data_IF_599959341497
#
_entry.id   IF_599959341497
#
_cell.length_a   1.000
_cell.length_b   1.000
_cell.length_c   1.000
_cell.angle_alpha   90.00
_cell.angle_beta   90.00
_cell.angle_gamma   90.00
#
_symmetry.space_group_name_H-M   'P 1'
#
loop_
_entity.id
_entity.type
_entity.pdbx_description
1 polymer ?
#
# COMPACT_ATOMS: atom_id res chain seq x y z
N UNK A 1 -11.37 5.72 13.63
CA UNK A 1 -9.66 5.87 14.26
C UNK A 1 -9.34 7.54 13.30
N UNK A 2 -8.70 8.44 14.01
CA UNK A 2 -7.55 9.15 13.26
C UNK A 2 -7.82 9.65 11.67
N UNK A 3 -7.12 8.32 11.46
CA UNK A 3 -6.24 8.21 10.05
C UNK A 3 -7.53 7.56 8.98
N UNK A 4 -8.85 7.37 9.54
CA UNK A 4 -10.01 7.18 8.64
C UNK A 4 -10.64 8.88 8.59
N UNK A 5 -10.74 9.72 9.38
CA UNK A 5 -10.66 10.95 9.64
C UNK A 5 -10.03 11.94 8.66
N UNK A 6 -8.24 11.62 8.62
CA UNK A 6 -7.50 12.01 7.58
C UNK A 6 -8.34 11.62 6.34
N UNK A 7 -8.48 9.97 5.84
CA UNK A 7 -8.60 9.66 4.42
C UNK A 7 -10.12 10.36 3.87
N UNK A 8 -10.85 10.69 4.73
CA UNK A 8 -12.18 11.27 4.57
C UNK A 8 -11.72 12.69 4.10
N UNK A 9 -11.29 13.33 4.98
CA UNK A 9 -10.83 14.54 4.88
C UNK A 9 -9.93 14.92 3.32
N UNK A 10 -8.95 14.13 3.11
CA UNK A 10 -8.34 13.96 2.09
C UNK A 10 -8.97 13.80 0.39
N UNK A 11 -10.67 13.01 0.65
CA UNK A 11 -11.05 12.44 -0.17
C UNK A 11 -12.03 14.07 -0.76
N UNK A 12 -12.51 14.70 0.28
CA UNK A 12 -12.89 16.11 0.00
C UNK A 12 -12.04 17.16 -0.35
N UNK A 13 -10.51 16.92 -1.07
CA UNK A 13 -9.83 18.22 -2.05
C UNK A 13 -9.97 17.83 -3.31
N UNK A 14 -9.61 18.77 -3.92
CA UNK A 14 -9.55 18.78 -5.73
C UNK A 14 -8.75 17.51 -5.82
N UNK A 15 -8.04 16.79 -6.92
CA UNK A 15 -7.46 16.01 -7.51
C UNK A 15 -5.86 16.18 -7.20
N UNK A 16 -5.29 17.28 -7.42
CA UNK A 16 -3.81 17.90 -7.47
C UNK A 16 -3.82 17.73 -5.76
N UNK A 17 -4.85 18.21 -5.43
CA UNK A 17 -4.48 18.47 -3.63
C UNK A 17 -4.55 16.72 -3.10
N UNK A 18 -5.43 16.42 -3.54
CA UNK A 18 -5.71 15.01 -2.83
C UNK A 18 -4.07 14.12 -3.40
N UNK A 19 -4.16 14.42 -4.60
CA UNK A 19 -2.56 13.52 -5.08
C UNK A 19 -1.40 13.78 -4.18
N UNK A 20 -1.22 15.31 -3.65
CA UNK A 20 0.05 15.99 -2.83
C UNK A 20 -0.17 15.10 -1.65
N UNK A 21 -1.59 15.76 -0.99
CA UNK A 21 -1.31 15.14 0.53
C UNK A 21 -1.45 13.60 0.41
N UNK A 22 -2.25 12.33 -0.28
CA UNK A 22 -1.95 11.36 0.06
C UNK A 22 -0.57 10.75 -0.14
N UNK A 23 0.33 11.56 -1.00
CA UNK A 23 1.79 11.27 -1.37
C UNK A 23 2.62 11.45 0.49
N UNK A 24 2.05 12.95 1.07
CA UNK A 24 2.58 13.14 2.26
C UNK A 24 2.35 12.60 3.44
N UNK A 25 0.87 11.62 3.56
CA UNK A 25 0.40 11.06 3.84
C UNK A 25 1.08 9.65 4.84
N UNK A 26 1.67 9.25 3.41
CA UNK A 26 1.94 7.88 3.06
C UNK A 26 3.28 8.01 3.18
N UNK A 27 4.15 9.45 3.06
CA UNK A 27 5.51 9.13 3.44
C UNK A 27 5.82 9.40 4.77
N UNK A 28 4.90 9.75 5.52
CA UNK A 28 4.82 9.50 6.81
C UNK A 28 4.71 8.64 7.48
N UNK A 29 4.10 7.30 6.90
CA UNK A 29 4.56 5.77 7.21
C UNK A 29 5.40 5.06 6.84
N UNK A 30 5.81 5.48 5.81
CA UNK A 30 7.13 4.94 4.77
C UNK A 30 8.10 5.55 5.53
N UNK A 31 8.34 6.45 6.12
CA UNK A 31 9.91 6.89 6.90
C UNK A 31 9.63 5.77 8.45
N UNK A 32 8.56 6.24 8.54
CA UNK A 32 8.92 5.12 9.90
C UNK A 32 9.06 3.44 9.98
N UNK A 33 8.67 3.04 8.80
CA UNK A 33 8.80 1.85 8.26
C UNK A 33 10.29 1.77 7.96
N UNK A 34 10.95 2.64 7.06
CA UNK A 34 12.17 2.43 6.88
C UNK A 34 13.33 2.64 7.88
N UNK A 35 12.69 3.52 8.71
CA UNK A 35 13.69 3.39 9.80
C UNK A 35 13.80 2.21 11.07
N UNK A 36 12.18 1.37 11.36
CA UNK A 36 11.97 -0.04 11.40
C UNK A 36 13.17 -0.77 11.23
N UNK A 37 13.01 -1.10 9.44
CA UNK A 37 13.64 -1.73 8.47
C UNK A 37 15.62 -1.11 9.11
N UNK A 38 16.00 -0.28 8.72
CA UNK A 38 17.26 0.17 9.88
C UNK A 38 17.78 -0.45 10.90
N UNK A 39 16.96 -0.37 11.92
CA UNK A 39 17.21 -0.46 13.07
C UNK A 39 17.50 -1.65 13.56
N UNK A 40 17.25 -2.94 12.92
CA UNK A 40 17.13 -4.20 13.06
C UNK A 40 16.75 -4.95 14.41
N UNK A 41 15.96 -4.39 15.12
CA UNK A 41 15.47 -4.25 16.39
C UNK A 41 13.94 -5.28 15.83
N UNK A 42 13.92 -5.75 17.30
CA UNK A 42 12.89 -6.94 17.60
C UNK A 42 11.32 -5.97 17.34
N UNK A 43 10.55 -7.19 16.83
CA UNK A 43 9.19 -6.44 16.51
C UNK A 43 8.44 -7.18 18.01
N UNK A 44 8.09 -6.03 18.90
CA UNK A 44 7.63 -5.86 19.50
C UNK A 44 5.66 -5.31 19.29
N UNK A 45 4.99 -6.78 19.68
CA UNK A 45 3.49 -6.34 19.23
C UNK A 45 2.75 -4.71 20.43
N UNK A 46 2.41 -3.91 19.78
CA UNK A 46 1.82 -2.76 19.78
C UNK A 46 1.99 -1.80 20.37
N UNK A 47 3.53 -1.83 20.22
CA UNK A 47 4.72 -0.83 20.10
C UNK A 47 4.59 0.15 19.06
N UNK A 48 5.54 0.81 19.13
CA UNK A 48 6.04 1.36 17.78
C UNK A 48 6.91 1.15 16.86
N UNK A 49 7.70 -0.25 17.78
CA UNK A 49 8.97 -1.60 16.95
C UNK A 49 8.16 -2.39 15.89
N UNK A 50 6.81 -2.17 16.20
CA UNK A 50 5.59 -3.30 15.54
C UNK A 50 5.55 -2.62 13.80
N UNK A 51 6.32 -3.46 12.86
CA UNK A 51 5.55 -2.63 11.64
C UNK A 51 3.75 -2.35 10.96
N UNK A 52 3.68 -3.76 11.64
CA UNK A 52 2.29 -4.01 11.38
C UNK A 52 1.44 -2.59 12.11
N UNK A 53 1.55 -1.74 12.66
CA UNK A 53 1.17 -0.29 13.06
C UNK A 53 1.24 0.41 11.71
N UNK A 54 2.34 0.14 11.44
CA UNK A 54 2.68 1.47 9.97
C UNK A 54 1.90 0.89 9.01
N UNK A 55 1.93 -0.31 8.85
CA UNK A 55 1.27 -0.87 7.87
C UNK A 55 -0.28 -1.11 7.56
N UNK A 56 -1.11 -1.21 9.12
CA UNK A 56 -2.26 -0.54 8.98
C UNK A 56 -3.07 1.01 8.96
N UNK A 57 -1.81 2.17 9.23
CA UNK A 57 -1.76 3.19 8.83
C UNK A 57 -2.13 3.29 7.79
N UNK A 58 -1.35 3.06 6.83
CA UNK A 58 -1.00 3.41 5.38
C UNK A 58 -2.15 2.80 4.86
N UNK A 59 -2.49 1.19 5.23
CA UNK A 59 -3.88 0.62 4.36
C UNK A 59 -5.00 1.16 4.76
N UNK A 60 -5.13 1.62 5.85
CA UNK A 60 -6.28 2.79 6.29
C UNK A 60 -6.12 4.15 5.20
N UNK A 61 -5.51 4.78 4.70
CA UNK A 61 -5.13 5.79 4.11
C UNK A 61 -6.18 5.22 2.42
N UNK A 62 -5.53 3.91 2.22
CA UNK A 62 -5.68 3.67 0.88
C UNK A 62 -7.02 3.12 0.81
N UNK A 63 -7.81 2.74 1.95
CA UNK A 63 -9.03 2.15 2.16
C UNK A 63 -10.12 2.74 2.10
N UNK A 64 -10.02 4.13 2.70
CA UNK A 64 -10.98 4.75 3.70
C UNK A 64 -11.02 6.29 2.36
N UNK A 65 -9.69 6.20 1.66
CA UNK A 65 -9.83 7.59 1.02
C UNK A 65 -11.26 7.71 0.05
N UNK A 66 -11.71 8.68 -0.09
CA UNK A 66 -13.09 8.46 -1.11
C UNK A 66 -12.74 9.20 -2.46
N UNK A 67 -12.08 9.08 -3.12
CA UNK A 67 -11.93 9.46 -4.53
C UNK A 67 -12.93 9.84 -5.11
N UNK A 68 -13.34 11.02 -5.80
CA UNK A 68 -14.89 11.55 -6.19
C UNK A 68 -14.66 10.79 -8.00
N UNK A 69 -15.55 10.27 -8.20
CA UNK A 69 -15.46 10.20 -9.90
C UNK A 69 -15.31 10.85 -10.92
N UNK A 70 -15.87 12.18 -10.47
CA UNK A 70 -15.19 13.65 -11.17
C UNK A 70 -13.38 13.75 -11.06
N UNK A 71 -12.77 13.17 -10.01
CA UNK A 71 -11.51 13.48 -9.61
C UNK A 71 -10.60 12.09 -10.91
N UNK A 72 -11.59 11.57 -11.44
CA UNK A 72 -10.71 10.01 -12.49
C UNK A 72 -11.62 10.83 -13.61
N UNK A 73 -10.71 11.73 -14.46
CA UNK A 73 -11.42 11.98 -15.41
C UNK A 73 -10.45 10.83 -16.39
N UNK A 74 -11.06 10.60 -17.66
CA UNK A 74 -10.74 9.61 -18.60
C UNK A 74 -9.34 9.93 -19.17
N UNK A 75 -8.46 11.01 -18.95
CA UNK A 75 -7.66 11.30 -19.17
C UNK A 75 -6.15 11.53 -18.57
N UNK A 76 -6.43 11.42 -17.20
CA UNK A 76 -5.75 11.70 -15.92
C UNK A 76 -5.43 10.91 -15.38
N UNK A 77 -4.28 10.18 -14.67
CA UNK A 77 -4.10 9.43 -14.05
C UNK A 77 -4.81 9.74 -12.60
N UNK A 78 -5.13 8.51 -11.98
CA UNK A 78 -5.68 8.37 -10.19
C UNK A 78 -4.85 8.86 -9.68
N UNK A 79 -5.39 10.34 -8.30
CA UNK A 79 -4.89 10.95 -7.50
C UNK A 79 -4.16 9.78 -6.46
N UNK A 80 -4.47 8.72 -6.35
CA UNK A 80 -3.69 7.86 -5.59
C UNK A 80 -2.49 6.97 -6.08
N UNK A 81 -2.52 7.33 -7.44
CA UNK A 81 -1.28 6.08 -8.05
C UNK A 81 -0.26 6.66 -7.63
N UNK A 82 0.21 7.60 -7.62
CA UNK A 82 1.56 8.61 -7.30
C UNK A 82 2.27 7.88 -5.53
N UNK A 83 1.26 7.96 -5.01
CA UNK A 83 1.45 7.60 -3.10
C UNK A 83 1.35 6.05 -2.90
N UNK A 84 0.39 5.34 -4.14
CA UNK A 84 1.04 3.69 -4.35
C UNK A 84 2.32 3.45 -4.77
N UNK A 85 2.61 3.46 -5.89
CA UNK A 85 3.92 4.09 -6.51
C UNK A 85 5.32 4.15 -5.85
N UNK A 86 4.85 5.06 -4.94
CA UNK A 86 6.40 5.32 -4.43
C UNK A 86 6.16 4.30 -3.02
N UNK A 87 4.94 4.38 -2.50
CA UNK A 87 5.12 3.06 -1.46
C UNK A 87 5.20 1.10 -1.96
N UNK A 88 5.59 1.15 -2.95
CA UNK A 88 5.42 -0.12 -3.73
C UNK A 88 7.14 -0.82 -3.26
N UNK A 89 7.91 -0.33 -3.44
CA UNK A 89 9.36 -0.54 -3.16
C UNK A 89 9.24 -0.81 -1.56
N UNK A 90 8.82 0.10 -1.08
CA UNK A 90 8.99 -0.10 0.55
C UNK A 90 8.43 -1.14 0.57
N UNK A 91 6.90 -1.16 0.91
CA UNK A 91 5.88 -2.67 1.03
C UNK A 91 7.15 -4.04 0.59
N UNK A 92 7.61 -3.95 -0.99
CA UNK A 92 8.41 -5.18 -0.92
C UNK A 92 9.47 -5.20 -0.07
N UNK A 93 10.34 -4.37 0.46
CA UNK A 93 11.59 -4.33 1.26
C UNK A 93 10.95 -4.80 2.53
N UNK A 94 9.77 -4.67 3.18
CA UNK A 94 9.32 -4.89 4.24
C UNK A 94 8.97 -6.57 4.39
N UNK A 95 8.33 -7.06 2.68
CA UNK A 95 8.04 -8.24 3.01
C UNK A 95 9.14 -8.74 2.71
N UNK A 96 10.07 -8.76 2.21
CA UNK A 96 11.71 -9.48 2.07
C UNK A 96 12.54 -9.29 3.22
N UNK A 97 11.93 -8.67 4.09
CA UNK A 97 12.63 -8.28 5.31
C UNK A 97 12.26 -9.61 6.40
N UNK A 98 11.28 -9.26 6.05
CA UNK A 98 10.36 -9.95 7.51
C UNK A 98 9.43 -11.26 6.70
N UNK A 99 10.00 -11.88 5.33
CA UNK A 99 9.54 -12.63 4.87
C UNK A 99 8.94 -14.22 5.18
N UNK A 100 9.44 -14.46 6.59
CA UNK A 100 9.11 -15.66 7.65
C UNK A 100 8.08 -15.37 8.60
N UNK A 101 7.66 -13.59 9.00
CA UNK A 101 7.04 -13.90 9.62
C UNK A 101 5.46 -13.10 8.67
N UNK A 102 4.50 -14.15 8.83
CA UNK A 102 2.80 -14.29 8.13
C UNK A 102 2.31 -13.06 8.74
N UNK A 103 2.56 -12.78 10.09
CA UNK A 103 1.35 -11.36 10.59
C UNK A 103 2.57 -10.48 9.53
N UNK A 104 3.42 -10.29 9.70
CA UNK A 104 4.35 -8.52 8.21
C UNK A 104 3.99 -8.94 7.50
N UNK A 105 3.47 -9.47 6.51
CA UNK A 105 3.67 -9.80 5.06
C UNK A 105 2.11 -9.71 5.06
N UNK A 106 1.00 -10.78 6.03
CA UNK A 106 -0.49 -10.81 5.51
C UNK A 106 -0.68 -8.99 5.31
N UNK A 107 -0.38 -8.19 6.18
CA UNK A 107 -0.53 -7.02 6.60
C UNK A 107 -0.22 -5.97 5.45
N UNK A 108 1.29 -6.22 5.08
CA UNK A 108 1.85 -5.72 3.98
C UNK A 108 0.81 -5.97 2.16
N UNK A 109 1.14 -7.43 2.09
CA UNK A 109 -0.30 -7.75 1.15
C UNK A 109 -1.54 -6.97 1.26
N UNK A 110 -1.71 -6.58 2.21
CA UNK A 110 -3.53 -6.14 2.63
C UNK A 110 -3.33 -4.77 2.69
N UNK A 111 -2.60 -3.98 2.86
CA UNK A 111 -2.15 -2.72 2.40
C UNK A 111 -1.81 -2.34 0.72
N UNK A 112 -1.17 -3.07 -0.04
CA UNK A 112 -1.25 -3.55 -1.21
C UNK A 112 -2.13 -3.76 -1.57
N UNK A 113 -3.52 -4.88 -1.01
CA UNK A 113 -4.72 -5.20 -2.10
C UNK A 113 -5.64 -3.35 -2.09
N UNK A 114 -5.75 -2.84 -0.69
CA UNK A 114 -6.29 -1.52 -1.04
C UNK A 114 -5.92 -0.82 -1.59
N UNK A 115 -4.38 -0.62 -1.63
CA UNK A 115 -3.55 0.19 -2.90
C UNK A 115 -4.31 -0.12 -4.50
N UNK A 116 -3.94 -1.10 -4.79
CA UNK A 116 -4.27 -1.42 -6.12
C UNK A 116 -5.79 -1.10 -6.32
N UNK A 117 -6.79 -1.77 -4.70
CA UNK A 117 -8.59 -1.75 -5.45
C UNK A 117 -8.65 0.21 -5.16
N UNK A 118 -7.96 0.99 -4.27
CA UNK A 118 -8.48 2.31 -4.81
C UNK A 118 -8.11 2.84 -6.00
N UNK A 119 -6.80 2.46 -6.48
CA UNK A 119 -6.25 3.14 -8.15
C UNK A 119 -7.21 2.18 -9.11
N UNK A 120 -7.41 1.09 -9.04
CA UNK A 120 -8.43 0.13 -9.66
C UNK A 120 -7.15 -0.24 -10.77
N UNK A 121 -7.65 0.04 -12.42
CA UNK A 121 -7.27 -0.42 -13.39
C UNK A 121 -5.80 0.73 -13.70
N UNK A 122 -5.72 2.22 -13.34
CA UNK A 122 -4.84 2.94 -13.14
C UNK A 122 -3.38 2.10 -12.50
N UNK A 123 -3.63 1.02 -12.10
CA UNK A 123 -2.06 0.12 -11.35
C UNK A 123 -1.63 -0.19 -12.53
N UNK A 124 -1.74 -0.44 -13.74
CA UNK A 124 -0.99 -1.29 -14.75
C UNK A 124 0.07 -0.74 -14.96
N UNK A 125 0.63 0.74 -14.63
CA UNK A 125 1.96 1.18 -14.58
C UNK A 125 2.69 -0.01 -13.67
N UNK A 126 2.44 -0.42 -12.34
CA UNK A 126 3.17 -1.22 -11.38
C UNK A 126 2.97 -2.53 -11.56
N UNK A 127 2.13 -3.33 -12.71
CA UNK A 127 2.34 -4.70 -13.25
C UNK A 127 3.33 -5.00 -13.02
N UNK A 128 4.44 -4.58 -14.05
CA UNK A 128 5.68 -5.24 -14.61
C UNK A 128 6.55 -5.35 -13.41
N UNK A 129 6.38 -4.56 -12.21
CA UNK A 129 7.59 -4.74 -10.93
C UNK A 129 6.70 -5.88 -10.14
N UNK A 130 5.24 -5.75 -10.38
CA UNK A 130 4.61 -6.75 -9.01
C UNK A 130 4.59 -8.38 -9.84
N UNK A 131 4.89 -8.44 -11.00
CA UNK A 131 4.83 -9.77 -11.45
C UNK A 131 6.29 -10.14 -11.34
N UNK A 132 7.54 -9.55 -11.23
CA UNK A 132 8.57 -9.76 -11.02
C UNK A 132 8.67 -10.31 -9.55
N UNK A 133 8.17 -9.47 -8.79
CA UNK A 133 8.69 -9.67 -7.05
C UNK A 133 7.32 -10.63 -6.50
N UNK A 134 6.44 -10.45 -6.69
CA UNK A 134 5.06 -11.35 -6.12
C UNK A 134 5.55 -13.03 -6.29
N UNK A 135 5.77 -13.69 -7.30
CA UNK A 135 6.32 -14.85 -7.74
C UNK A 135 7.67 -15.52 -6.69
N UNK A 136 8.71 -14.19 -7.05
CA UNK A 136 10.11 -14.05 -5.98
C UNK A 136 9.49 -14.34 -4.39
N UNK A 137 8.62 -13.44 -3.83
CA UNK A 137 8.05 -13.73 -2.30
C UNK A 137 7.18 -14.95 -2.28
N UNK A 138 6.86 -15.57 -3.06
CA UNK A 138 6.07 -17.01 -2.56
C UNK A 138 7.10 -18.12 -3.17
N UNK A 139 8.37 -17.81 -3.53
CA UNK A 139 9.08 -19.05 -3.73
C UNK A 139 10.47 -18.65 -2.45
N UNK A 140 10.15 -17.53 -2.00
CA UNK A 140 10.91 -17.41 -0.70
C UNK A 140 10.38 -18.56 0.34
N UNK A 141 8.92 -17.87 0.56
CA UNK A 141 7.70 -18.49 1.47
C UNK A 141 6.33 -18.10 1.39
N UNK A 142 5.88 -19.52 0.75
CA UNK A 142 4.00 -19.51 0.09
C UNK A 142 3.53 -18.91 1.43
N UNK A 143 3.27 -17.87 1.14
CA UNK A 143 1.76 -17.13 1.74
C UNK A 143 0.96 -17.27 0.88
N UNK A 144 -0.06 -17.30 1.06
CA UNK A 144 -1.44 -17.63 0.88
C UNK A 144 -1.73 -16.15 0.54
N UNK A 145 -1.56 -15.11 1.35
CA UNK A 145 -2.07 -13.78 1.14
C UNK A 145 -0.76 -12.91 -0.42
N UNK A 146 -0.25 -13.39 -0.70
CA UNK A 146 0.68 -13.30 -2.17
C UNK A 146 -0.22 -13.83 -3.18
N UNK A 147 -0.30 -14.71 -3.03
CA UNK A 147 -1.99 -15.22 -4.43
C UNK A 147 -3.09 -14.84 -4.03
N UNK A 148 -3.61 -14.02 -2.84
CA UNK A 148 -4.58 -13.13 -3.15
C UNK A 148 -4.75 -11.81 -3.27
N UNK A 149 -3.19 -10.65 -3.45
CA UNK A 149 -2.61 -9.92 -4.34
C UNK A 149 -3.02 -10.45 -5.75
N UNK A 150 -2.44 -11.76 -6.40
CA UNK A 150 -2.53 -11.94 -7.65
C UNK A 150 -3.96 -11.47 -8.27
N UNK A 151 -4.91 -12.65 -7.60
CA UNK A 151 -6.37 -12.69 -7.39
C UNK A 151 -6.57 -10.75 -8.05
N UNK A 152 -6.53 -10.49 -7.14
CA UNK A 152 -6.96 -8.90 -6.69
C UNK A 152 -6.36 -8.17 -8.12
N UNK A 153 -5.26 -8.29 -8.30
CA UNK A 153 -4.15 -7.93 -9.59
C UNK A 153 -5.16 -7.86 -10.88
N UNK A 154 -5.52 -9.39 -11.06
CA UNK A 154 -6.64 -9.54 -12.37
C UNK A 154 -7.70 -9.24 -12.15
N UNK A 155 -8.49 -8.88 -11.12
CA UNK A 155 -9.35 -8.29 -11.01
C UNK A 155 -9.71 -6.82 -11.63
N UNK A 156 -8.46 -5.97 -11.02
CA UNK A 156 -8.70 -4.73 -11.30
C UNK A 156 -8.09 -4.28 -12.59
N UNK A 157 -7.95 -5.20 -12.95
CA UNK A 157 -7.19 -5.14 -14.61
C UNK A 157 -7.78 -5.95 -15.53
N UNK A 158 -8.21 -6.38 -15.71
CA UNK A 158 -9.50 -7.23 -16.51
C UNK A 158 -10.47 -6.67 -16.33
N UNK A 159 -10.68 -5.68 -15.88
CA UNK A 159 -11.53 -4.59 -16.47
C UNK A 159 -11.48 -3.81 -17.36
#
# INVERSE_FOLDING_TARGET
TLLRALAAALGALPAPQLAAAMRDAAEAQLRELRALMAADGEIKKGTRSDPVLWLDRLAALFRDVDVPPAAVTSQDAHPCLPALTDSWPVLYDVMKKWVSHSRVVERACRCLRFGVRCVGAGCAALLPALCTALPALYNAHPHGCVLYVCGVLCDVTAR
#
